data_IF_077645682816
#
_entry.id   IF_077645682816
#
_cell.length_a   1.000
_cell.length_b   1.000
_cell.length_c   1.000
_cell.angle_alpha   90.00
_cell.angle_beta   90.00
_cell.angle_gamma   90.00
#
_symmetry.space_group_name_H-M   'P 1'
#
loop_
_entity.id
_entity.type
_entity.pdbx_description
1 polymer ?
#
# COMPACT_ATOMS: atom_id res chain seq x y z
N UNK A 1 -15.22 8.96 6.95
CA UNK A 1 -14.24 8.56 6.75
C UNK A 1 -13.69 8.02 4.68
N UNK A 2 -12.86 9.04 4.36
CA UNK A 2 -12.61 8.76 2.68
C UNK A 2 -11.37 7.51 2.50
N UNK A 3 -11.58 7.01 1.87
CA UNK A 3 -10.25 5.89 1.47
C UNK A 3 -9.82 6.57 -0.20
N UNK A 4 -8.70 7.20 -0.29
CA UNK A 4 -8.39 7.29 -1.23
C UNK A 4 -6.97 5.92 -1.95
N UNK A 5 -7.21 5.22 -2.38
CA UNK A 5 -6.64 4.25 -2.79
C UNK A 5 -5.76 4.40 -4.15
N UNK A 6 -4.44 3.78 -4.31
CA UNK A 6 -3.21 3.49 -5.36
C UNK A 6 -3.14 5.06 -5.20
N UNK A 7 -2.69 5.82 -4.71
CA UNK A 7 -2.43 7.60 -4.82
C UNK A 7 -1.37 7.63 -5.45
N UNK A 8 -0.39 6.99 -6.60
CA UNK A 8 0.97 7.19 -6.52
C UNK A 8 1.21 7.91 -7.59
N UNK A 9 0.48 8.90 -8.35
CA UNK A 9 0.49 9.56 -9.10
C UNK A 9 0.55 11.49 -8.74
N UNK A 10 2.27 11.67 -8.23
CA UNK A 10 2.12 12.72 -7.77
C UNK A 10 1.65 13.94 -8.58
N UNK A 11 1.40 14.11 -9.62
CA UNK A 11 0.86 14.84 -10.96
C UNK A 11 0.09 15.16 -10.41
N UNK A 12 -0.71 14.20 -9.82
CA UNK A 12 -2.26 14.11 -9.59
C UNK A 12 -2.63 15.32 -9.01
N UNK A 13 -2.12 15.11 -7.83
CA UNK A 13 -1.98 15.91 -6.75
C UNK A 13 -1.53 17.19 -6.21
N UNK A 14 -0.20 17.10 -6.76
CA UNK A 14 0.35 18.52 -6.98
C UNK A 14 0.85 18.69 -8.38
N UNK A 15 0.70 20.27 -8.40
CA UNK A 15 1.40 21.18 -9.92
C UNK A 15 2.83 20.83 -10.28
N UNK A 16 2.85 20.47 -11.20
CA UNK A 16 4.37 20.35 -11.38
C UNK A 16 5.44 21.48 -11.42
N UNK A 17 6.64 20.75 -11.18
CA UNK A 17 7.26 22.35 -11.26
C UNK A 17 7.44 22.73 -12.56
N UNK A 18 7.76 24.14 -12.45
CA UNK A 18 7.41 24.70 -13.86
C UNK A 18 6.30 25.24 -14.79
N UNK A 19 4.75 24.49 -14.26
CA UNK A 19 4.02 24.21 -15.08
C UNK A 19 3.02 25.90 -14.32
N UNK A 20 3.28 27.21 -15.10
CA UNK A 20 2.69 28.10 -14.57
C UNK A 20 0.91 27.73 -15.28
N UNK A 21 0.19 26.64 -15.64
CA UNK A 21 -0.93 26.91 -15.88
C UNK A 21 -2.08 26.97 -14.87
N UNK A 22 -2.31 28.34 -14.25
CA UNK A 22 -3.10 28.28 -13.11
C UNK A 22 -4.81 28.38 -13.35
N UNK A 23 -4.79 27.58 -14.25
CA UNK A 23 -6.61 26.85 -14.74
C UNK A 23 -6.38 25.46 -14.02
N UNK A 24 -5.96 24.51 -13.59
CA UNK A 24 -6.44 23.56 -12.51
C UNK A 24 -5.82 23.03 -11.38
N UNK A 25 -7.10 23.59 -11.11
CA UNK A 25 -6.61 23.05 -9.24
C UNK A 25 -5.85 21.65 -8.94
N UNK A 26 -5.13 21.51 -8.08
CA UNK A 26 -4.44 19.90 -7.78
C UNK A 26 -5.50 18.99 -7.26
N UNK A 27 -5.54 18.10 -7.63
CA UNK A 27 -6.70 17.11 -6.75
C UNK A 27 -6.85 17.22 -5.03
N UNK A 28 -5.38 17.50 -4.86
CA UNK A 28 -4.92 17.65 -2.99
C UNK A 28 -5.83 18.87 -2.08
N UNK A 29 -6.03 19.89 -3.38
CA UNK A 29 -6.44 21.34 -2.76
C UNK A 29 -8.17 20.85 -2.02
N UNK A 30 -8.81 19.76 -3.31
CA UNK A 30 -10.38 19.31 -3.26
C UNK A 30 -10.77 18.59 -1.90
N UNK A 31 -9.38 17.56 -1.45
CA UNK A 31 -9.19 17.16 -0.38
C UNK A 31 -10.21 17.74 1.13
N UNK A 32 -11.23 17.32 1.66
CA UNK A 32 -11.66 17.56 2.48
C UNK A 32 -10.90 17.96 3.71
N UNK A 33 -10.57 19.46 4.63
CA UNK A 33 -10.02 20.25 5.35
C UNK A 33 -10.82 19.91 6.79
N UNK A 34 -11.06 19.48 7.36
CA UNK A 34 -12.05 19.34 8.43
C UNK A 34 -11.72 18.60 9.34
N UNK A 35 -11.39 18.46 10.50
CA UNK A 35 -11.29 17.81 12.06
C UNK A 35 -12.40 17.08 12.22
N UNK A 36 -13.60 16.74 11.51
CA UNK A 36 -14.58 15.88 11.68
C UNK A 36 -14.51 14.76 10.57
N UNK A 37 -13.66 14.00 10.89
CA UNK A 37 -12.92 12.86 9.18
C UNK A 37 -11.97 12.24 9.39
N UNK A 38 -11.32 10.98 8.66
CA UNK A 38 -9.95 10.53 8.63
C UNK A 38 -10.31 10.42 6.66
N UNK A 39 -9.13 10.63 6.23
CA UNK A 39 -8.90 10.00 5.27
C UNK A 39 -7.49 9.12 5.35
N UNK A 40 -7.69 8.03 4.88
CA UNK A 40 -6.77 6.93 4.50
C UNK A 40 -6.40 6.57 3.29
N UNK A 41 -4.80 6.88 2.86
CA UNK A 41 -4.37 7.26 1.62
C UNK A 41 -3.38 5.57 1.73
N UNK A 42 -3.81 5.12 0.39
CA UNK A 42 -3.13 3.73 0.09
C UNK A 42 -2.15 4.10 -1.13
N UNK A 43 -0.94 4.10 -1.07
CA UNK A 43 0.21 3.98 -2.28
C UNK A 43 1.35 3.50 -2.05
N UNK A 44 2.53 3.07 -3.31
CA UNK A 44 3.64 2.70 -3.44
C UNK A 44 4.64 3.69 -3.55
N UNK A 45 4.39 5.32 -3.72
CA UNK A 45 5.43 5.82 -3.61
C UNK A 45 5.26 6.76 -2.49
N UNK A 46 6.40 6.67 -2.09
CA UNK A 46 5.87 7.22 -0.51
C UNK A 46 6.42 8.75 -0.53
N UNK A 47 6.98 9.21 -1.97
CA UNK A 47 7.12 10.96 -2.37
C UNK A 47 5.59 11.19 -2.37
N UNK A 48 4.76 10.61 -3.09
CA UNK A 48 3.23 10.90 -2.94
C UNK A 48 2.85 11.19 -1.97
N UNK A 49 2.86 9.85 -1.21
CA UNK A 49 2.40 9.08 0.70
C UNK A 49 3.01 11.27 1.05
N UNK A 50 4.26 11.01 0.98
CA UNK A 50 4.65 11.96 2.37
C UNK A 50 4.33 13.73 1.76
N UNK A 51 4.04 14.17 0.59
CA UNK A 51 3.57 15.34 0.13
C UNK A 51 2.07 15.57 0.45
N UNK A 52 1.40 14.24 0.57
CA UNK A 52 -0.42 14.01 0.55
C UNK A 52 -0.22 14.29 2.55
N UNK A 53 0.34 13.84 3.09
CA UNK A 53 0.19 13.95 4.66
C UNK A 53 1.43 13.76 5.18
N UNK A 54 2.40 14.47 5.32
CA UNK A 54 3.62 14.15 5.75
C UNK A 54 4.77 12.90 6.55
N UNK A 55 5.79 12.88 6.86
CA UNK A 55 6.35 12.24 7.31
C UNK A 55 5.42 11.36 8.26
N UNK A 56 5.28 11.71 9.65
CA UNK A 56 4.95 11.70 11.00
C UNK A 56 3.59 10.47 10.49
N UNK A 57 2.73 11.07 9.53
CA UNK A 57 1.97 9.88 8.87
C UNK A 57 1.76 8.45 8.42
N UNK A 58 3.17 8.29 7.54
CA UNK A 58 3.66 7.37 7.03
C UNK A 58 3.18 6.18 7.98
N UNK A 59 2.53 5.38 6.81
CA UNK A 59 2.57 3.53 7.96
C UNK A 59 2.96 2.70 6.31
N UNK A 60 4.00 2.48 6.70
CA UNK A 60 5.30 1.22 5.93
C UNK A 60 4.49 0.15 6.28
N UNK A 61 3.49 -0.69 4.82
CA UNK A 61 3.17 -2.06 5.37
C UNK A 61 4.74 -2.87 4.64
N UNK A 62 5.22 -3.55 5.68
CA UNK A 62 6.32 -4.74 5.50
C UNK A 62 6.00 -6.46 4.89
N UNK A 63 6.87 -6.64 4.14
CA UNK A 63 6.35 -8.72 4.28
C UNK A 63 5.72 -8.91 5.18
N UNK A 64 5.42 -9.78 5.10
CA UNK A 64 4.43 -10.52 6.10
C UNK A 64 5.59 -11.38 6.89
N UNK A 65 5.44 -11.78 8.29
CA UNK A 65 6.12 -12.61 9.24
C UNK A 65 5.92 -14.02 8.84
N UNK A 66 7.27 -14.77 8.63
CA UNK A 66 7.08 -15.95 8.42
C UNK A 66 6.46 -16.58 8.54
N UNK A 67 5.35 -16.82 9.63
CA UNK A 67 4.31 -17.65 10.52
C UNK A 67 3.33 -16.91 9.75
N UNK A 68 3.03 -15.85 9.36
CA UNK A 68 2.07 -15.13 8.44
C UNK A 68 1.90 -15.64 7.23
N UNK A 69 2.68 -15.85 6.33
CA UNK A 69 3.38 -16.94 4.99
C UNK A 69 2.52 -18.18 5.23
N UNK A 70 3.66 -19.12 6.02
CA UNK A 70 2.83 -19.85 6.04
C UNK A 70 1.56 -19.86 6.18
N UNK A 71 0.87 -19.43 7.55
CA UNK A 71 -0.60 -19.43 7.51
C UNK A 71 -1.16 -19.47 6.28
N UNK A 72 -1.00 -17.93 5.57
CA UNK A 72 -1.60 -17.78 4.30
C UNK A 72 -1.23 -19.00 2.73
N UNK A 73 -0.04 -19.24 2.82
CA UNK A 73 -0.06 -20.74 2.39
C UNK A 73 -1.08 -21.31 2.60
N UNK A 74 -1.12 -22.17 3.91
CA UNK A 74 -2.33 -23.34 4.25
C UNK A 74 -3.77 -23.08 4.14
N UNK A 75 -3.63 -21.41 3.74
CA UNK A 75 -5.02 -21.15 3.94
C UNK A 75 -5.81 -20.98 2.36
N UNK A 76 -4.49 -21.22 1.42
CA UNK A 76 -4.87 -21.39 -0.10
C UNK A 76 -5.26 -22.63 -0.60
N UNK A 77 -3.68 -23.50 -0.04
CA UNK A 77 -4.07 -25.02 -0.25
C UNK A 77 -5.13 -25.96 0.29
N UNK A 78 -5.86 -26.42 -0.63
CA UNK A 78 -6.79 -27.78 -0.46
C UNK A 78 -6.02 -29.08 0.65
N UNK A 79 -6.96 -29.15 1.30
CA UNK A 79 -6.68 -30.46 2.94
C UNK A 79 -5.87 -31.17 1.88
N UNK A 80 -5.99 -32.18 1.17
CA UNK A 80 -5.46 -32.54 -0.21
C UNK A 80 -3.80 -32.58 -0.89
N UNK A 81 -3.35 -31.29 -0.88
CA UNK A 81 -2.50 -30.31 -0.74
C UNK A 81 -1.20 -30.26 0.19
N UNK A 82 -1.74 -30.65 1.32
CA UNK A 82 -0.78 -30.27 2.62
C UNK A 82 0.55 -30.93 2.07
N UNK A 83 1.66 -30.15 2.14
CA UNK A 83 2.99 -31.20 1.95
C UNK A 83 3.76 -30.58 2.97
N UNK A 84 4.83 -31.64 3.19
CA UNK A 84 5.36 -31.34 4.97
C UNK A 84 5.92 -29.90 4.71
N UNK A 85 5.77 -29.69 5.90
CA UNK A 85 6.36 -28.07 6.83
C UNK A 85 7.30 -27.44 5.96
N UNK A 86 8.10 -28.60 5.73
CA UNK A 86 9.82 -28.13 5.24
C UNK A 86 9.25 -27.63 3.76
N UNK A 87 8.77 -28.42 2.95
CA UNK A 87 8.72 -28.00 1.29
C UNK A 87 7.85 -26.47 1.53
N UNK A 88 6.61 -26.31 2.19
CA UNK A 88 6.18 -25.17 2.56
C UNK A 88 6.91 -23.76 3.49
N UNK A 89 8.09 -24.34 3.71
CA UNK A 89 9.04 -23.30 4.41
C UNK A 89 9.83 -22.94 3.34
N UNK A 90 10.34 -23.77 2.75
CA UNK A 90 10.84 -23.38 1.66
C UNK A 90 10.44 -22.51 0.12
N UNK A 91 9.02 -22.95 -0.14
CA UNK A 91 7.99 -22.04 -0.62
C UNK A 91 7.97 -20.78 -0.59
N UNK A 92 7.62 -20.51 0.76
CA UNK A 92 7.54 -19.19 1.55
C UNK A 92 8.54 -18.54 1.46
N UNK A 93 9.88 -18.76 1.42
CA UNK A 93 11.11 -17.87 1.52
C UNK A 93 11.13 -18.07 -0.18
N UNK A 94 10.89 -18.80 -0.83
CA UNK A 94 11.08 -18.25 -2.33
C UNK A 94 10.56 -17.24 -2.90
N UNK A 95 9.10 -17.11 -2.36
CA UNK A 95 8.32 -16.16 -2.46
C UNK A 95 8.54 -15.15 -1.63
N UNK A 96 9.55 -14.55 -0.89
CA UNK A 96 10.32 -13.38 -0.19
C UNK A 96 8.69 -13.14 0.95
N UNK A 97 8.26 -13.71 0.96
CA UNK A 97 6.58 -13.96 2.16
C UNK A 97 5.96 -12.71 1.43
N UNK A 98 5.62 -12.36 0.41
CA UNK A 98 4.78 -11.54 -0.23
C UNK A 98 3.36 -12.18 -0.52
N UNK A 99 2.38 -11.74 0.20
CA UNK A 99 1.19 -11.98 0.17
C UNK A 99 0.70 -12.30 -0.98
N UNK A 100 0.80 -11.32 -2.06
CA UNK A 100 0.34 -11.35 -3.23
C UNK A 100 0.91 -12.48 -4.31
N UNK A 101 2.16 -13.25 -3.84
CA UNK A 101 3.10 -14.41 -4.88
C UNK A 101 2.52 -15.95 -3.91
N UNK A 102 2.27 -15.61 -2.91
CA UNK A 102 1.69 -16.89 -1.97
C UNK A 102 0.00 -16.76 -2.25
#
# INVERSE_FOLDING_TARGET
MMVLDNADSVEVFFPRRGAHDSRDQPLASFLPKSGRGSIVITSRNTDAAERLVGLDAIYEVSMMEKGQALQLLRNRLVEECAEDDVVMTDLVDDLNYMPLAI
#
